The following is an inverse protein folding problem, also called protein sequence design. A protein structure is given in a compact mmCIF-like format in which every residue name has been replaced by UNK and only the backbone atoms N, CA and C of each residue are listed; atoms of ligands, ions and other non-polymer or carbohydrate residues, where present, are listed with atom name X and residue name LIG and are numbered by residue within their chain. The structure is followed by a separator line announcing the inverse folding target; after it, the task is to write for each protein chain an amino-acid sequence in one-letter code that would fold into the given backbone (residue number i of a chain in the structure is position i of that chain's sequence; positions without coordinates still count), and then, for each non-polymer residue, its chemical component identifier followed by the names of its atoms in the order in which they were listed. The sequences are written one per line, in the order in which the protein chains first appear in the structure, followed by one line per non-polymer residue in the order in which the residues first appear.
data_IF_649925314212
#
_entry.id   IF_649925314212
#
_cell.length_a   1.000
_cell.length_b   1.000
_cell.length_c   1.000
_cell.angle_alpha   90.00
_cell.angle_beta   90.00
_cell.angle_gamma   90.00
#
_symmetry.space_group_name_H-M   'P 1'
#
loop_
_entity.id
_entity.type
_entity.pdbx_description
1 polymer ?
#
# COMPACT_ATOMS: atom_id res chain seq x y z
N UNK A 1 -62.63 -37.33 15.71
CA UNK A 1 -61.66 -37.79 16.33
C UNK A 1 -60.63 -38.97 16.17
N UNK A 2 -59.40 -38.55 15.50
CA UNK A 2 -58.30 -39.86 15.63
C UNK A 2 -57.86 -39.99 17.04
N UNK A 3 -57.97 -41.34 17.76
CA UNK A 3 -57.47 -41.37 18.65
C UNK A 3 -55.92 -42.77 18.54
N UNK A 4 -55.06 -41.83 19.51
CA UNK A 4 -53.76 -42.67 19.26
C UNK A 4 -53.30 -43.12 20.88
N UNK A 5 -53.06 -44.61 20.89
CA UNK A 5 -52.26 -44.60 22.08
C UNK A 5 -51.54 -45.79 21.85
N UNK A 6 -50.33 -45.80 22.53
CA UNK A 6 -49.03 -46.47 22.25
C UNK A 6 -48.41 -46.12 21.36
N UNK A 7 -48.09 -44.85 20.03
CA UNK A 7 -47.92 -45.00 18.62
C UNK A 7 -48.28 -45.47 18.18
N UNK A 8 -49.63 -45.95 18.10
CA UNK A 8 -50.43 -46.87 16.72
C UNK A 8 -51.84 -46.12 16.92
N UNK A 9 -52.12 -45.95 15.63
CA UNK A 9 -53.56 -44.94 15.33
C UNK A 9 -54.51 -46.08 15.46
N UNK A 10 -55.03 -46.38 16.74
CA UNK A 10 -56.14 -47.42 17.22
C UNK A 10 -57.23 -47.07 16.33
N UNK A 11 -57.79 -45.90 16.18
CA UNK A 11 -59.04 -45.77 15.43
C UNK A 11 -59.13 -44.65 14.81
N UNK A 12 -59.46 -44.82 13.22
CA UNK A 12 -59.68 -44.04 11.91
C UNK A 12 -61.21 -43.82 11.43
N UNK A 13 -62.22 -43.25 12.15
CA UNK A 13 -63.06 -43.57 11.69
C UNK A 13 -63.11 -42.67 10.11
N UNK A 14 -63.62 -43.19 9.04
CA UNK A 14 -63.63 -42.09 7.51
C UNK A 14 -64.09 -40.89 7.50
N UNK A 15 -63.40 -40.39 6.95
CA UNK A 15 -63.67 -38.66 7.36
C UNK A 15 -64.77 -38.73 6.47
N UNK A 16 -65.92 -38.02 7.30
CA UNK A 16 -67.38 -37.41 6.38
C UNK A 16 -66.99 -36.39 5.62
N UNK A 17 -67.80 -37.12 4.56
CA UNK A 17 -67.25 -36.67 2.98
C UNK A 17 -67.43 -34.59 2.95
N UNK A 18 -66.78 -34.27 3.11
CA UNK A 18 -66.58 -32.59 3.20
C UNK A 18 -67.15 -32.38 2.07
N UNK A 19 -68.67 -32.07 2.00
CA UNK A 19 -69.49 -31.58 1.02
C UNK A 19 -68.20 -30.64 0.14
N UNK A 20 -68.22 -30.59 -1.03
CA UNK A 20 -67.64 -30.09 -2.20
C UNK A 20 -67.90 -28.07 -1.84
N UNK A 21 -67.14 -27.67 -0.82
CA UNK A 21 -67.75 -26.10 -0.95
C UNK A 21 -66.34 -25.85 -1.57
N UNK A 22 -66.89 -24.99 -3.10
CA UNK A 22 -66.24 -24.72 -3.95
C UNK A 22 -65.00 -24.48 -4.23
N UNK A 23 -64.19 -24.55 -4.80
CA UNK A 23 -62.64 -24.49 -5.13
C UNK A 23 -62.00 -23.15 -4.11
N UNK A 24 -61.35 -23.81 -2.98
CA UNK A 24 -60.39 -23.79 -1.73
C UNK A 24 -59.15 -23.40 -3.17
N UNK A 25 -58.81 -22.33 -3.66
CA UNK A 25 -57.70 -22.66 -4.01
C UNK A 25 -56.63 -22.78 -3.16
N UNK A 26 -55.93 -24.10 -3.11
CA UNK A 26 -54.80 -24.12 -2.30
C UNK A 26 -53.90 -23.07 -2.32
N UNK A 27 -53.10 -22.49 -1.00
CA UNK A 27 -52.08 -21.08 -1.15
C UNK A 27 -51.23 -21.67 -1.93
N UNK A 28 -51.36 -21.99 -2.96
CA UNK A 28 -50.11 -21.71 -4.34
C UNK A 28 -48.76 -21.10 -3.46
N UNK A 29 -48.03 -21.87 -2.27
CA UNK A 29 -46.95 -20.92 -1.94
C UNK A 29 -46.13 -20.83 -3.27
N UNK A 30 -46.28 -19.08 -3.60
CA UNK A 30 -45.31 -18.47 -4.24
C UNK A 30 -43.65 -18.39 -3.96
N UNK A 31 -42.94 -19.38 -4.59
CA UNK A 31 -41.32 -19.61 -4.27
C UNK A 31 -40.55 -18.74 -4.78
N UNK A 32 -40.75 -17.01 -4.30
CA UNK A 32 -40.35 -16.36 -4.82
C UNK A 32 -38.47 -16.61 -5.43
N UNK A 33 -38.48 -15.90 -6.52
CA UNK A 33 -37.15 -16.22 -6.85
C UNK A 33 -35.98 -16.62 -6.26
N UNK A 34 -34.92 -17.86 -6.56
CA UNK A 34 -34.41 -18.03 -5.72
C UNK A 34 -33.39 -17.52 -5.15
N UNK A 35 -33.33 -16.28 -6.43
CA UNK A 35 -32.20 -15.37 -5.48
C UNK A 35 -32.53 -13.94 -4.67
N UNK A 36 -33.52 -13.61 -5.07
CA UNK A 36 -34.59 -12.84 -3.77
C UNK A 36 -34.59 -13.86 -2.74
N UNK A 37 -35.06 -15.04 -2.63
CA UNK A 37 -34.90 -15.75 -1.28
C UNK A 37 -33.36 -15.42 -0.97
N UNK A 38 -32.55 -16.28 -1.18
CA UNK A 38 -30.70 -15.81 -0.80
C UNK A 38 -30.42 -14.11 -0.38
N UNK A 39 -31.37 -13.49 -0.99
CA UNK A 39 -30.70 -11.96 -0.60
C UNK A 39 -31.60 -11.74 0.56
N UNK A 40 -32.90 -11.79 0.93
CA UNK A 40 -33.88 -11.70 2.28
C UNK A 40 -33.29 -12.61 2.99
N UNK A 41 -33.13 -13.86 2.99
CA UNK A 41 -32.34 -14.76 4.03
C UNK A 41 -31.38 -14.36 4.50
N UNK A 42 -30.65 -13.98 3.51
CA UNK A 42 -28.90 -13.16 4.28
C UNK A 42 -29.34 -11.65 5.27
N UNK A 43 -30.18 -10.87 4.92
CA UNK A 43 -30.29 -9.93 5.95
C UNK A 43 -30.86 -10.33 7.13
N UNK A 44 -31.80 -11.60 6.88
CA UNK A 44 -32.88 -12.08 8.13
C UNK A 44 -31.49 -12.39 9.13
N UNK A 45 -30.67 -13.24 8.27
CA UNK A 45 -29.39 -13.60 9.06
C UNK A 45 -28.77 -12.56 9.83
N UNK A 46 -28.53 -11.80 9.38
CA UNK A 46 -27.21 -10.68 9.58
C UNK A 46 -28.15 -10.19 10.71
N UNK A 47 -29.47 -10.17 10.96
CA UNK A 47 -30.10 -9.62 11.61
C UNK A 47 -30.14 -10.11 12.74
N UNK A 48 -30.15 -11.65 12.66
CA UNK A 48 -30.12 -12.77 13.73
C UNK A 48 -28.89 -12.75 14.18
N UNK A 49 -27.59 -12.64 13.71
CA UNK A 49 -26.33 -13.14 13.75
C UNK A 49 -26.09 -11.36 14.55
N UNK A 50 -26.35 -10.16 14.76
CA UNK A 50 -27.11 -8.86 15.16
C UNK A 50 -27.29 -9.07 16.82
N UNK A 51 -28.32 -10.19 16.85
CA UNK A 51 -28.65 -10.38 18.23
C UNK A 51 -28.16 -10.88 18.81
N UNK A 52 -27.20 -12.11 18.32
CA UNK A 52 -26.52 -13.11 19.04
C UNK A 52 -25.33 -12.47 19.45
N UNK A 53 -24.50 -11.47 18.57
CA UNK A 53 -23.56 -10.49 19.19
C UNK A 53 -23.51 -9.67 20.36
N UNK A 54 -24.96 -9.41 20.51
CA UNK A 54 -25.73 -7.98 21.23
C UNK A 54 -25.65 -9.05 22.33
N UNK A 55 -26.31 -10.40 22.82
CA UNK A 55 -26.09 -11.17 23.56
C UNK A 55 -24.97 -11.68 24.46
N UNK A 56 -24.08 -11.80 23.42
CA UNK A 56 -22.74 -12.07 23.92
C UNK A 56 -21.35 -11.05 23.89
N UNK A 57 -21.86 -9.75 24.35
CA UNK A 57 -20.78 -8.77 24.33
C UNK A 57 -19.25 -8.80 24.63
N UNK A 58 -19.30 -9.15 25.42
CA UNK A 58 -17.77 -9.41 26.32
C UNK A 58 -17.02 -10.64 24.92
N UNK A 59 -17.39 -11.68 24.92
CA UNK A 59 -16.83 -12.37 23.30
C UNK A 59 -16.75 -12.02 22.36
N UNK A 60 -17.79 -11.35 21.97
CA UNK A 60 -17.66 -10.70 20.52
C UNK A 60 -16.59 -9.26 20.35
N UNK A 61 -16.52 -8.35 21.86
CA UNK A 61 -15.75 -7.71 21.73
C UNK A 61 -14.05 -8.07 21.96
N UNK A 62 -13.51 -9.45 22.67
CA UNK A 62 -12.52 -9.98 22.27
C UNK A 62 -12.24 -10.67 21.23
N UNK A 63 -13.07 -11.28 20.59
CA UNK A 63 -12.59 -11.49 19.13
C UNK A 63 -12.43 -10.68 18.42
N UNK A 64 -13.29 -9.15 18.14
CA UNK A 64 -13.04 -8.07 17.13
C UNK A 64 -11.70 -7.61 17.87
N UNK A 65 -11.30 -7.40 18.96
CA UNK A 65 -10.30 -6.70 19.41
C UNK A 65 -8.93 -7.37 18.90
N UNK A 66 -8.91 -8.78 18.87
CA UNK A 66 -8.18 -9.99 18.09
C UNK A 66 -8.17 -9.73 16.87
N UNK A 67 -8.71 -9.55 15.97
CA UNK A 67 -8.71 -9.34 14.57
C UNK A 67 -8.48 -7.66 14.14
N UNK A 68 -8.45 -6.80 15.17
CA UNK A 68 -8.17 -5.46 15.04
C UNK A 68 -6.96 -5.17 14.76
N UNK A 69 -6.69 -5.91 16.43
CA UNK A 69 -5.34 -5.94 16.70
C UNK A 69 -3.81 -6.68 15.62
N UNK A 70 -4.90 -7.76 15.03
CA UNK A 70 -4.26 -8.77 14.42
C UNK A 70 -3.52 -7.96 12.83
N UNK A 71 -4.67 -7.10 12.31
CA UNK A 71 -4.37 -6.14 11.15
C UNK A 71 -4.15 -5.35 11.39
N UNK A 72 -4.19 -4.65 11.81
CA UNK A 72 -3.39 -3.28 12.58
C UNK A 72 -1.82 -3.29 12.84
N UNK A 73 -1.67 -4.22 13.17
CA UNK A 73 0.03 -4.72 13.83
C UNK A 73 1.01 -4.96 12.10
N UNK A 74 -0.19 -5.90 11.59
CA UNK A 74 0.27 -6.53 10.38
C UNK A 74 0.74 -5.15 9.08
N UNK A 75 -0.41 -4.38 8.90
CA UNK A 75 -0.52 -3.45 8.26
C UNK A 75 0.57 -2.50 8.56
N UNK A 76 0.66 -1.68 10.40
CA UNK A 76 1.50 -0.87 10.38
C UNK A 76 2.76 -1.53 10.07
N UNK A 77 3.29 -2.66 10.61
CA UNK A 77 5.00 -3.05 10.25
C UNK A 77 5.40 -2.91 8.81
N UNK A 78 4.52 -3.07 8.01
CA UNK A 78 4.39 -2.60 6.48
C UNK A 78 4.84 -2.22 6.01
N UNK A 79 4.00 -1.39 6.42
CA UNK A 79 4.21 0.30 6.09
C UNK A 79 5.89 1.19 6.83
N UNK A 80 5.87 0.75 8.31
CA UNK A 80 6.96 1.25 8.60
C UNK A 80 8.61 0.56 8.04
N UNK A 81 8.34 -0.54 8.06
CA UNK A 81 9.28 -1.25 6.88
C UNK A 81 9.56 -0.28 5.41
N UNK A 82 8.58 -0.46 5.01
CA UNK A 82 8.70 0.46 3.35
C UNK A 82 8.99 1.84 3.75
N UNK A 83 8.92 2.76 4.70
CA UNK A 83 8.65 3.94 4.76
C UNK A 83 10.22 4.11 5.32
N UNK A 84 10.81 2.84 6.13
CA UNK A 84 12.22 2.57 6.50
C UNK A 84 13.50 2.69 5.05
N UNK A 85 13.01 1.59 4.68
CA UNK A 85 13.67 1.33 2.64
C UNK A 85 13.35 2.85 2.42
N UNK A 86 12.64 3.42 1.96
CA UNK A 86 12.37 4.45 1.43
C UNK A 86 13.17 5.91 1.40
N UNK A 87 13.30 5.99 2.96
CA UNK A 87 14.16 6.95 3.64
C UNK A 87 15.31 6.39 3.26
N UNK A 88 16.19 5.37 3.75
CA UNK A 88 17.52 4.69 3.24
C UNK A 88 17.98 4.80 1.49
N UNK A 89 16.88 4.68 1.32
CA UNK A 89 16.90 4.66 -0.72
C UNK A 89 17.45 6.04 -1.03
N UNK A 90 16.13 7.16 -0.09
CA UNK A 90 16.46 8.58 -0.29
C UNK A 90 17.85 8.96 0.03
N UNK A 91 18.25 8.89 0.83
CA UNK A 91 19.64 8.95 1.58
C UNK A 91 20.97 8.64 0.74
N UNK A 92 20.76 7.19 0.47
CA UNK A 92 22.00 6.64 -0.66
C UNK A 92 21.87 7.36 -1.82
N UNK A 93 20.51 7.75 -2.16
CA UNK A 93 20.15 8.16 -3.85
C UNK A 93 21.17 9.81 -3.65
N UNK A 94 20.73 10.71 -2.61
CA UNK A 94 20.82 11.86 -2.50
C UNK A 94 22.71 12.64 -2.34
N UNK A 95 23.36 10.84 -1.88
CA UNK A 95 24.65 10.66 -2.03
C UNK A 95 25.20 10.65 -3.13
N UNK A 96 24.40 10.54 -4.47
CA UNK A 96 24.55 10.63 -5.38
C UNK A 96 25.02 9.00 -6.05
N UNK A 97 24.08 8.61 -6.30
CA UNK A 97 23.99 7.17 -7.46
C UNK A 97 24.48 6.73 -8.46
N UNK A 98 24.82 7.92 -8.93
CA UNK A 98 25.22 7.82 -10.53
C UNK A 98 26.12 8.87 -11.16
N UNK A 99 26.90 9.90 -10.02
CA UNK A 99 27.56 10.89 -10.40
C UNK A 99 29.08 10.13 -10.41
N UNK A 100 30.14 10.20 -11.16
CA UNK A 100 31.31 9.85 -11.94
C UNK A 100 32.32 11.00 -11.52
N UNK A 101 32.60 11.60 -10.93
CA UNK A 101 33.98 12.40 -10.98
C UNK A 101 35.05 11.91 -11.26
N UNK A 102 35.72 13.08 -11.91
CA UNK A 102 36.81 12.45 -13.37
C UNK A 102 37.92 13.73 -12.65
N UNK A 103 39.17 13.30 -12.42
CA UNK A 103 40.13 13.67 -11.72
C UNK A 103 41.07 13.95 -12.57
N UNK A 104 42.18 15.01 -13.04
CA UNK A 104 43.66 15.16 -13.62
C UNK A 104 44.25 14.05 -12.81
N UNK A 105 45.37 13.22 -13.13
CA UNK A 105 45.98 12.69 -12.47
C UNK A 105 46.14 11.05 -12.54
N UNK A 106 47.02 10.39 -11.66
CA UNK A 106 47.05 9.05 -11.62
C UNK A 106 46.26 8.41 -10.37
N UNK A 107 46.65 9.38 -9.48
CA UNK A 107 46.25 9.22 -7.43
C UNK A 107 45.74 10.56 -6.93
N UNK A 108 44.78 10.63 -6.22
CA UNK A 108 45.00 11.77 -5.20
C UNK A 108 46.22 12.24 -4.45
N UNK A 109 46.77 13.08 -5.20
CA UNK A 109 47.56 14.07 -4.52
C UNK A 109 49.06 13.38 -5.40
N UNK A 110 48.88 13.45 -6.82
CA UNK A 110 49.87 13.93 -7.72
C UNK A 110 49.74 15.23 -8.27
N UNK A 111 50.71 15.91 -7.83
CA UNK A 111 51.45 17.27 -7.93
C UNK A 111 51.82 17.76 -9.53
N UNK A 112 52.08 16.97 -10.61
CA UNK A 112 52.62 17.01 -11.86
C UNK A 112 52.21 17.74 -12.85
N UNK A 113 52.23 19.26 -12.54
CA UNK A 113 51.39 20.04 -13.89
C UNK A 113 50.73 20.04 -14.89
N UNK A 114 51.82 18.52 -15.60
CA UNK A 114 51.54 18.08 -17.03
C UNK A 114 49.95 17.34 -16.62
N UNK A 115 49.77 16.74 -15.89
CA UNK A 115 48.67 15.85 -15.69
C UNK A 115 46.96 16.69 -15.21
N UNK A 116 47.33 17.55 -14.33
CA UNK A 116 46.79 18.64 -13.70
C UNK A 116 45.95 19.38 -15.04
N UNK A 117 46.49 19.34 -16.23
CA UNK A 117 45.39 20.20 -17.23
C UNK A 117 45.24 19.32 -18.37
N UNK A 118 45.01 17.92 -18.06
CA UNK A 118 44.59 16.87 -18.93
C UNK A 118 43.54 17.01 -19.12
N UNK A 119 42.52 17.27 -18.39
CA UNK A 119 41.11 17.01 -18.45
C UNK A 119 40.77 18.81 -19.53
N UNK A 120 40.22 18.45 -20.57
CA UNK A 120 39.76 19.50 -21.31
C UNK A 120 38.22 19.34 -21.14
N UNK A 121 38.11 21.18 -21.66
CA UNK A 121 36.57 21.43 -22.11
C UNK A 121 35.98 20.36 -22.62
N UNK A 122 36.85 20.34 -24.21
CA UNK A 122 35.96 19.22 -25.19
C UNK A 122 35.86 17.62 -24.71
N UNK A 123 36.44 16.88 -23.60
CA UNK A 123 36.18 15.62 -23.47
C UNK A 123 34.88 15.82 -22.72
N UNK A 124 34.61 17.06 -22.10
CA UNK A 124 32.78 17.05 -21.56
C UNK A 124 31.95 16.81 -22.70
N UNK A 125 32.22 17.72 -23.91
CA UNK A 125 31.75 17.19 -24.99
C UNK A 125 31.81 15.93 -25.22
N UNK A 126 32.31 15.05 -25.88
CA UNK A 126 32.44 13.60 -26.25
C UNK A 126 32.00 12.67 -25.23
N UNK A 127 31.85 13.16 -23.76
CA UNK A 127 31.04 12.07 -22.43
C UNK A 127 29.86 12.45 -22.75
N UNK A 128 29.76 13.92 -23.23
CA UNK A 128 27.98 14.34 -23.04
C UNK A 128 27.38 13.81 -24.08
N UNK A 129 28.47 12.98 -25.38
CA UNK A 129 27.57 12.57 -26.22
C UNK A 129 27.12 10.89 -26.15
N UNK A 130 27.76 10.41 -25.25
CA UNK A 130 27.25 9.02 -24.73
C UNK A 130 25.91 8.88 -24.34
N UNK A 131 25.21 7.59 -25.03
CA UNK A 131 23.78 7.60 -24.64
C UNK A 131 22.95 7.32 -23.42
N UNK A 132 24.32 6.68 -22.75
CA UNK A 132 23.63 6.68 -20.95
C UNK A 132 24.48 7.18 -19.75
N UNK A 133 24.97 8.72 -20.62
CA UNK A 133 25.42 10.05 -19.73
C UNK A 133 24.17 11.09 -19.77
N UNK A 134 23.14 11.12 -18.64
CA UNK A 134 22.34 11.97 -18.65
C UNK A 134 22.64 13.37 -18.71
N UNK A 135 23.54 13.99 -17.67
CA UNK A 135 24.79 15.14 -17.75
C UNK A 135 26.14 14.67 -17.79
N UNK A 136 26.48 15.93 -17.74
CA UNK A 136 28.23 16.12 -17.53
C UNK A 136 27.96 17.32 -17.62
N UNK A 137 28.51 18.08 -16.24
CA UNK A 137 29.05 19.04 -15.81
C UNK A 137 30.27 19.41 -15.53
N UNK A 138 31.34 20.52 -15.84
CA UNK A 138 32.52 20.89 -15.58
C UNK A 138 32.09 21.23 -14.33
N UNK A 139 33.26 21.03 -13.38
CA UNK A 139 32.83 21.59 -11.68
C UNK A 139 34.73 21.77 -11.26
N UNK A 140 34.58 23.45 -11.31
CA UNK A 140 36.03 23.88 -10.85
C UNK A 140 35.79 24.11 -9.21
N UNK A 141 36.82 24.20 -8.75
CA UNK A 141 36.72 24.96 -6.96
C UNK A 141 38.36 25.83 -7.03
N UNK A 142 38.09 27.11 -6.53
CA UNK A 142 38.74 27.95 -6.17
C UNK A 142 39.07 28.85 -5.15
N UNK A 143 39.53 28.70 -4.04
CA UNK A 143 39.38 29.89 -2.97
C UNK A 143 40.02 30.94 -3.34
N UNK A 144 39.16 32.00 -2.80
CA UNK A 144 39.23 33.56 -3.10
C UNK A 144 38.90 34.17 -1.73
N UNK A 145 39.55 35.54 -1.42
CA UNK A 145 38.91 36.44 -0.77
C UNK A 145 37.71 37.14 -0.80
N UNK A 146 36.55 37.03 -0.36
CA UNK A 146 35.60 37.93 -0.72
C UNK A 146 35.85 38.84 0.02
N UNK A 147 35.17 40.06 0.26
CA UNK A 147 35.00 41.18 0.41
C UNK A 147 33.88 41.60 0.62
N UNK A 148 33.33 42.13 1.61
CA UNK A 148 32.08 42.90 2.00
C UNK A 148 32.09 43.86 2.52
N UNK A 149 31.77 45.50 2.10
CA UNK A 149 32.11 46.12 3.46
C UNK A 149 33.29 46.26 4.37
N UNK A 150 32.95 45.86 5.50
CA UNK A 150 34.43 46.08 6.65
C UNK A 150 34.44 44.18 6.98
N UNK A 151 34.04 43.82 6.34
CA UNK A 151 34.11 41.76 6.45
C UNK A 151 34.88 41.03 5.57
N UNK A 152 36.31 40.64 5.52
CA UNK A 152 37.28 39.95 4.85
C UNK A 152 37.06 39.10 5.20
N UNK A 153 36.61 37.97 4.11
CA UNK A 153 36.74 36.18 4.67
C UNK A 153 37.20 35.49 3.81
N UNK A 154 38.00 34.27 3.85
CA UNK A 154 38.09 32.98 2.65
C UNK A 154 37.19 32.52 2.68
N UNK A 155 36.19 32.59 1.07
CA UNK A 155 36.10 31.43 0.83
C UNK A 155 36.34 30.78 -0.11
N UNK A 156 35.43 29.60 -0.53
CA UNK A 156 35.39 28.57 -1.58
C UNK A 156 34.16 29.19 -2.37
N UNK A 157 35.32 29.02 -4.17
CA UNK A 157 34.19 29.51 -5.28
C UNK A 157 34.03 28.44 -6.07
N UNK A 158 32.71 27.87 -6.23
CA UNK A 158 32.08 26.71 -7.42
C UNK A 158 31.69 26.91 -8.44
N UNK A 159 32.79 26.83 -9.57
CA UNK A 159 32.02 27.17 -11.04
C UNK A 159 31.55 25.71 -11.63
N UNK A 160 30.05 25.58 -11.60
CA UNK A 160 29.23 24.95 -11.81
C UNK A 160 28.61 24.81 -13.17
N UNK A 161 28.13 24.40 -14.09
CA UNK A 161 26.70 23.82 -15.30
C UNK A 161 25.63 24.80 -14.29
N UNK A 162 25.07 24.89 -15.15
CA UNK A 162 22.83 24.70 -14.83
C UNK A 162 22.72 23.52 -14.37
N UNK A 163 23.05 22.63 -14.76
CA UNK A 163 22.74 21.03 -14.71
C UNK A 163 23.28 20.52 -13.61
N UNK A 164 24.10 21.10 -12.16
CA UNK A 164 24.59 20.45 -11.54
C UNK A 164 23.49 20.48 -10.18
N UNK A 165 22.43 21.19 -10.33
CA UNK A 165 21.38 21.60 -9.18
C UNK A 165 20.17 20.68 -9.53
#
# INVERSE_FOLDING_TARGET
MIEIRDGEIVRNPPAIEKVNVAGGTEPVVNTVSGWRQFVSGFNEALTMAWRALAANKMRTLLTMLGIIIGIASVVSIVVVGDAAKQMVLADIRSIGTNTIDVYPGKDFGDDDPQYQQALKYDDLIAIQKQPWVASATPAVSQNLRLRYNNVDVAASANGVSGDYF
#
